data_IF_628794167193
#
_entry.id   IF_628794167193
#
_cell.length_a   1.000
_cell.length_b   1.000
_cell.length_c   1.000
_cell.angle_alpha   90.00
_cell.angle_beta   90.00
_cell.angle_gamma   90.00
#
_symmetry.space_group_name_H-M   'P 1'
#
loop_
_entity.id
_entity.type
_entity.pdbx_description
1 polymer ?
#
# COMPACT_ATOMS: atom_id res chain seq x y z
N UNK A 1 -9.02 -29.69 -10.45
CA UNK A 1 -8.40 -29.53 -9.13
C UNK A 1 -6.60 -29.50 -8.96
N UNK A 2 -5.87 -30.81 -9.39
CA UNK A 2 -4.41 -30.67 -9.77
C UNK A 2 -3.76 -29.81 -10.27
N UNK A 3 -4.11 -28.96 -11.23
CA UNK A 3 -3.44 -28.04 -12.11
C UNK A 3 -3.20 -27.30 -11.72
N UNK A 4 -4.51 -26.44 -10.98
CA UNK A 4 -4.18 -25.16 -10.13
C UNK A 4 -3.51 -25.09 -8.34
N UNK A 5 -3.36 -26.53 -7.69
CA UNK A 5 -2.88 -27.04 -7.05
C UNK A 5 -0.95 -26.77 -6.91
N UNK A 6 -1.18 -27.47 -8.31
CA UNK A 6 0.33 -27.52 -9.13
C UNK A 6 1.05 -26.28 -9.39
N UNK A 7 0.26 -24.63 -9.63
CA UNK A 7 0.26 -23.49 -9.77
C UNK A 7 0.71 -22.92 -8.64
N UNK A 8 0.23 -23.49 -7.09
CA UNK A 8 0.69 -22.37 -6.45
C UNK A 8 1.42 -23.50 -5.49
N UNK A 9 2.36 -24.34 -5.57
CA UNK A 9 3.50 -25.23 -5.30
C UNK A 9 4.64 -24.62 -5.74
N UNK A 10 4.37 -24.32 -6.86
CA UNK A 10 5.54 -24.11 -8.24
C UNK A 10 5.88 -22.37 -7.62
N UNK A 11 5.04 -21.67 -7.19
CA UNK A 11 4.98 -20.21 -7.36
C UNK A 11 5.80 -20.20 -5.24
N UNK A 12 5.23 -21.36 -5.00
CA UNK A 12 5.71 -21.22 -3.27
C UNK A 12 7.24 -21.23 -3.26
N UNK A 13 7.07 -22.52 -4.19
CA UNK A 13 8.63 -22.86 -4.69
C UNK A 13 9.80 -21.79 -5.09
N UNK A 14 9.63 -21.13 -6.05
CA UNK A 14 9.67 -20.21 -6.71
C UNK A 14 9.90 -18.79 -5.66
N UNK A 15 9.06 -18.53 -4.62
CA UNK A 15 9.08 -17.50 -3.76
C UNK A 15 10.00 -18.06 -2.74
N UNK A 16 9.98 -19.30 -2.11
CA UNK A 16 11.42 -19.53 -1.40
C UNK A 16 12.55 -19.48 -2.25
N UNK A 17 12.86 -19.56 -3.29
CA UNK A 17 13.85 -19.70 -3.74
C UNK A 17 14.37 -18.13 -3.97
N UNK A 18 13.75 -17.08 -3.92
CA UNK A 18 13.83 -15.99 -3.84
C UNK A 18 14.44 -15.03 -2.17
N UNK A 19 14.23 -15.71 -1.44
CA UNK A 19 14.20 -15.13 0.01
C UNK A 19 15.69 -15.57 0.39
N UNK A 20 16.52 -16.38 -0.31
CA UNK A 20 17.79 -16.93 -0.02
C UNK A 20 18.41 -16.32 -1.51
N UNK A 21 18.20 -15.86 -2.10
CA UNK A 21 18.71 -15.70 -3.60
C UNK A 21 20.18 -14.42 -3.70
N UNK A 22 21.29 -14.84 -3.58
CA UNK A 22 22.38 -14.20 -3.83
C UNK A 22 22.77 -13.08 -5.00
N UNK A 23 21.14 -13.47 -5.63
CA UNK A 23 21.54 -12.58 -7.10
C UNK A 23 19.98 -12.60 -7.50
N UNK A 24 19.71 -11.23 -6.93
CA UNK A 24 17.90 -11.60 -7.41
C UNK A 24 17.60 -11.04 -8.31
N UNK A 25 18.68 -10.25 -8.65
CA UNK A 25 17.87 -9.61 -10.46
C UNK A 25 18.14 -10.60 -11.49
N UNK A 26 19.23 -11.18 -11.32
CA UNK A 26 19.71 -12.66 -12.45
C UNK A 26 18.37 -13.38 -12.68
N UNK A 27 17.64 -13.69 -11.68
CA UNK A 27 16.67 -14.77 -11.61
C UNK A 27 14.97 -13.89 -12.37
N UNK A 28 15.37 -12.67 -11.57
CA UNK A 28 13.92 -11.65 -12.02
C UNK A 28 14.38 -11.37 -14.12
N UNK A 29 15.16 -11.59 -14.54
CA UNK A 29 15.66 -10.73 -15.60
C UNK A 29 16.08 -12.25 -16.69
N UNK A 30 16.22 -13.32 -16.18
CA UNK A 30 16.18 -14.63 -16.90
C UNK A 30 17.66 -14.27 -17.24
N UNK A 31 18.69 -13.76 -16.55
CA UNK A 31 20.10 -13.94 -16.35
C UNK A 31 20.42 -12.39 -17.32
N UNK A 32 19.26 -11.74 -17.96
CA UNK A 32 19.95 -10.60 -18.10
C UNK A 32 20.99 -9.37 -17.70
N UNK A 33 20.85 -9.42 -16.39
CA UNK A 33 21.30 -8.67 -15.31
C UNK A 33 21.04 -8.49 -13.95
N UNK A 34 22.18 -9.17 -13.41
CA UNK A 34 22.41 -9.15 -12.09
C UNK A 34 22.90 -8.09 -11.09
N UNK A 35 22.55 -8.58 -10.00
CA UNK A 35 23.25 -8.09 -8.59
C UNK A 35 24.20 -7.40 -9.12
N UNK A 36 25.41 -8.03 -9.33
CA UNK A 36 26.79 -7.93 -9.54
C UNK A 36 27.00 -6.87 -11.28
N UNK A 37 25.70 -7.05 -11.78
CA UNK A 37 26.23 -6.47 -13.43
C UNK A 37 26.78 -5.36 -13.25
N UNK A 38 27.29 -4.76 -14.47
CA UNK A 38 28.00 -3.46 -14.33
C UNK A 38 26.72 -2.53 -14.29
N UNK A 39 26.70 -1.58 -13.76
CA UNK A 39 25.45 -0.52 -13.61
C UNK A 39 24.36 -0.96 -12.69
N UNK A 40 24.49 -1.83 -11.95
CA UNK A 40 24.08 -2.32 -10.57
C UNK A 40 24.43 -2.15 -9.47
N UNK A 41 24.13 -1.60 -8.54
CA UNK A 41 24.46 -1.06 -6.91
C UNK A 41 23.54 -1.21 -6.17
N UNK A 42 24.51 -2.70 -5.29
CA UNK A 42 23.53 -3.08 -4.21
C UNK A 42 24.03 -1.63 -3.17
N UNK A 43 23.21 -1.60 -2.40
CA UNK A 43 23.58 -0.27 -1.21
C UNK A 43 24.40 -0.67 -0.12
N UNK A 44 25.43 -0.45 0.54
CA UNK A 44 25.84 -0.79 1.59
C UNK A 44 24.73 -0.72 2.70
N UNK A 45 25.07 -1.33 4.29
CA UNK A 45 24.03 -0.46 5.10
C UNK A 45 24.10 0.69 5.65
N UNK A 46 24.74 1.41 5.32
CA UNK A 46 25.18 2.68 5.84
C UNK A 46 24.38 3.59 4.85
N UNK A 47 24.50 3.28 3.53
CA UNK A 47 23.84 3.92 2.13
C UNK A 47 22.21 3.40 2.27
N UNK A 48 21.99 2.72 2.94
CA UNK A 48 20.27 1.79 2.98
C UNK A 48 20.10 3.07 4.08
N UNK A 49 20.25 3.14 5.24
CA UNK A 49 20.32 4.12 6.23
C UNK A 49 19.91 6.00 5.55
N UNK A 50 20.70 5.87 4.65
CA UNK A 50 20.41 7.42 4.02
C UNK A 50 20.21 7.54 2.92
N UNK A 51 18.94 5.99 2.50
CA UNK A 51 17.78 5.95 1.75
C UNK A 51 16.86 6.86 2.07
N UNK A 52 16.66 8.03 1.74
CA UNK A 52 15.79 9.20 1.84
C UNK A 52 14.48 8.61 1.32
N UNK A 53 13.52 8.08 1.33
CA UNK A 53 12.13 8.04 0.57
C UNK A 53 11.24 7.40 1.73
N UNK A 54 9.47 8.33 1.19
CA UNK A 54 8.45 7.76 2.29
C UNK A 54 7.92 9.21 2.63
N UNK A 55 6.58 9.32 3.67
CA UNK A 55 5.97 10.06 4.19
C UNK A 55 6.09 9.69 5.76
N UNK A 56 5.64 10.21 6.43
CA UNK A 56 4.97 9.63 7.85
C UNK A 56 3.75 9.63 7.44
N UNK A 57 3.46 8.52 7.95
CA UNK A 57 1.88 7.65 8.05
C UNK A 57 1.06 7.94 9.52
N UNK A 58 -0.03 8.29 9.87
CA UNK A 58 -0.92 8.44 10.94
C UNK A 58 -2.49 7.44 10.64
N UNK A 59 -2.65 6.97 11.27
CA UNK A 59 -3.90 6.66 11.59
C UNK A 59 -4.74 6.72 12.49
N UNK A 60 -5.76 6.78 12.02
CA UNK A 60 -7.07 7.12 12.84
C UNK A 60 -8.40 6.32 12.56
N UNK A 61 -9.23 6.40 13.91
CA UNK A 61 -10.77 6.24 13.69
C UNK A 61 -11.43 7.56 13.27
N UNK A 62 -12.18 7.17 12.48
CA UNK A 62 -13.18 8.31 11.84
C UNK A 62 -14.09 8.13 12.22
N UNK A 63 -14.69 7.06 11.99
CA UNK A 63 -16.40 6.54 12.66
C UNK A 63 -16.14 5.31 13.76
N UNK A 64 -17.43 5.09 13.85
CA UNK A 64 -17.38 3.76 15.06
C UNK A 64 -16.98 2.17 14.19
N UNK A 65 -17.42 2.52 12.91
CA UNK A 65 -16.81 1.20 11.91
C UNK A 65 -15.84 1.90 10.42
N UNK A 66 -15.14 2.67 10.75
CA UNK A 66 -14.15 3.45 10.31
C UNK A 66 -12.69 3.77 10.40
N UNK A 67 -11.85 3.51 9.96
CA UNK A 67 -10.06 3.62 9.97
C UNK A 67 -9.68 4.14 8.75
N UNK A 68 -9.10 5.06 8.86
CA UNK A 68 -8.31 6.19 8.25
C UNK A 68 -6.69 5.91 8.35
N UNK A 69 -5.81 5.84 7.30
CA UNK A 69 -4.33 6.00 7.31
C UNK A 69 -3.78 7.02 6.72
N UNK A 70 -3.14 8.11 6.77
CA UNK A 70 -2.84 9.52 6.12
C UNK A 70 -2.08 9.26 6.06
N UNK A 71 -1.12 9.69 4.71
CA UNK A 71 0.06 10.27 4.35
C UNK A 71 0.26 11.14 4.43
N UNK A 72 1.64 11.42 4.92
CA UNK A 72 1.48 13.00 5.98
C UNK A 72 3.11 13.18 4.98
N UNK A 73 3.42 13.94 3.81
CA UNK A 73 4.60 14.72 3.40
C UNK A 73 5.78 15.12 3.99
N UNK A 74 6.77 14.89 3.96
CA UNK A 74 7.85 15.15 4.80
C UNK A 74 8.91 15.62 4.00
N UNK A 75 10.09 15.84 4.18
CA UNK A 75 11.79 15.90 3.86
C UNK A 75 12.14 14.84 3.00
N UNK A 76 11.53 13.68 3.48
CA UNK A 76 11.83 12.24 2.75
C UNK A 76 10.83 11.86 1.33
N UNK A 77 10.24 12.75 1.46
CA UNK A 77 8.58 12.08 0.09
C UNK A 77 9.31 12.70 -0.95
N UNK A 78 9.65 11.12 -2.14
CA UNK A 78 10.09 11.22 -3.15
C UNK A 78 9.06 12.10 -4.22
N UNK A 79 9.75 12.24 -5.06
CA UNK A 79 9.20 13.16 -6.57
C UNK A 79 7.45 11.83 -6.27
N UNK A 80 7.94 11.09 -6.70
CA UNK A 80 6.71 10.35 -7.35
C UNK A 80 5.99 9.84 -6.96
N UNK A 81 6.19 10.01 -5.14
CA UNK A 81 5.19 10.29 -4.02
C UNK A 81 4.68 11.05 -3.68
N UNK A 82 4.81 12.54 -4.55
CA UNK A 82 4.64 13.77 -4.14
C UNK A 82 3.48 13.75 -5.57
N UNK A 83 4.04 13.76 -6.61
CA UNK A 83 2.94 13.54 -7.89
C UNK A 83 2.15 13.07 -7.52
N UNK A 84 2.51 11.37 -6.54
CA UNK A 84 1.02 10.68 -6.50
C UNK A 84 -0.24 11.65 -5.79
N UNK A 85 0.14 12.66 -4.86
CA UNK A 85 -0.46 12.57 -3.16
C UNK A 85 -1.03 13.81 -4.28
N UNK A 86 -0.76 14.59 -5.29
CA UNK A 86 -0.98 15.79 -6.09
C UNK A 86 -2.05 15.42 -7.01
N UNK A 87 -2.03 14.00 -7.50
CA UNK A 87 -3.09 13.64 -8.59
C UNK A 87 -4.50 13.20 -7.88
N UNK A 88 -4.38 13.59 -6.30
CA UNK A 88 -5.83 13.03 -5.35
C UNK A 88 -5.99 14.61 -5.14
N UNK A 89 -5.06 15.19 -4.51
CA UNK A 89 -5.24 16.63 -3.60
C UNK A 89 -5.83 17.41 -4.79
N UNK A 90 -5.08 17.58 -5.83
CA UNK A 90 -5.02 18.92 -6.92
C UNK A 90 -3.94 20.18 -5.70
N UNK A 91 -3.66 19.70 -4.78
CA UNK A 91 -2.93 20.55 -3.61
C UNK A 91 -1.18 20.60 -3.70
N UNK A 92 -0.40 21.66 -4.74
CA UNK A 92 1.15 21.75 -5.62
C UNK A 92 1.44 21.86 -4.10
N UNK A 93 1.18 22.40 -2.55
CA UNK A 93 1.92 22.91 -1.53
C UNK A 93 2.17 21.44 -1.07
N UNK A 94 1.43 20.09 -0.89
CA UNK A 94 1.07 19.05 -0.07
C UNK A 94 1.20 19.26 1.48
N UNK A 95 0.33 19.92 1.59
CA UNK A 95 0.54 20.71 3.28
C UNK A 95 -0.91 20.84 3.68
N UNK A 96 -1.65 21.45 2.70
CA UNK A 96 -3.04 21.63 3.16
C UNK A 96 -3.87 20.65 3.02
N UNK A 97 -3.77 19.38 2.36
CA UNK A 97 -4.35 18.60 1.88
C UNK A 97 -3.90 17.66 2.24
N UNK A 98 -4.16 16.11 2.61
CA UNK A 98 -3.40 15.30 2.81
C UNK A 98 -4.27 14.05 1.84
N UNK A 99 -3.59 12.99 1.16
CA UNK A 99 -4.33 12.08 1.27
C UNK A 99 -4.31 10.75 2.22
N UNK A 100 -5.33 9.93 2.24
CA UNK A 100 -5.64 8.62 3.03
C UNK A 100 -6.19 7.75 2.59
N UNK A 101 -5.81 6.26 3.05
CA UNK A 101 -6.45 4.89 2.24
C UNK A 101 -7.60 4.72 3.97
N UNK A 102 -8.88 4.80 3.46
CA UNK A 102 -9.81 4.07 3.98
C UNK A 102 -10.23 2.32 4.28
N UNK A 103 -10.89 2.16 5.45
CA UNK A 103 -11.40 1.13 5.27
C UNK A 103 -12.46 1.14 6.74
N UNK A 104 -13.78 0.58 5.95
CA UNK A 104 -15.09 0.67 6.60
C UNK A 104 -15.31 -0.60 6.63
N UNK A 105 -15.79 -1.05 7.63
CA UNK A 105 -16.76 -1.98 8.16
C UNK A 105 -18.27 -1.80 8.05
N UNK A 106 -18.97 -2.58 6.96
CA UNK A 106 -20.41 -2.97 6.65
C UNK A 106 -20.90 -4.23 7.54
N UNK A 107 -22.17 -4.48 8.05
CA UNK A 107 -23.14 -5.38 8.02
C UNK A 107 -24.19 -5.63 6.64
N UNK A 108 -23.97 -6.41 6.08
CA UNK A 108 -24.80 -6.49 5.08
C UNK A 108 -25.76 -7.91 5.59
N UNK A 109 -27.07 -7.76 4.96
CA UNK A 109 -28.35 -8.42 5.50
C UNK A 109 -28.63 -9.80 4.03
N UNK A 110 -28.91 -10.60 4.47
CA UNK A 110 -28.76 -12.23 3.38
C UNK A 110 -30.02 -12.20 4.11
N UNK A 111 -30.70 -13.80 2.99
CA UNK A 111 -31.94 -14.50 3.59
C UNK A 111 -31.30 -16.06 4.64
N UNK A 112 -29.72 -15.53 4.25
CA UNK A 112 -29.08 -17.11 4.93
C UNK A 112 -28.54 -15.84 6.72
N UNK A 113 -28.84 -15.08 6.67
CA UNK A 113 -28.27 -14.25 8.22
C UNK A 113 -27.89 -12.76 8.01
N UNK A 114 -26.94 -12.14 8.51
CA UNK A 114 -25.71 -11.16 8.43
C UNK A 114 -24.67 -12.12 8.50
N UNK A 115 -23.77 -10.72 7.25
CA UNK A 115 -22.44 -10.90 6.88
C UNK A 115 -21.97 -9.96 7.09
N UNK A 116 -20.46 -9.97 7.27
CA UNK A 116 -19.76 -8.53 7.23
C UNK A 116 -19.08 -8.97 6.05
N UNK A 117 -19.01 -7.32 5.52
CA UNK A 117 -18.00 -6.90 4.74
C UNK A 117 -17.13 -5.86 4.78
N UNK A 118 -15.71 -5.26 4.15
CA UNK A 118 -15.39 -4.15 4.24
C UNK A 118 -15.21 -3.32 2.66
N UNK A 119 -15.39 -2.11 3.29
CA UNK A 119 -15.17 -1.39 1.56
C UNK A 119 -14.12 -0.42 1.98
N UNK A 120 -13.39 -0.08 1.07
CA UNK A 120 -11.91 0.72 0.85
C UNK A 120 -12.05 1.92 0.02
N UNK A 121 -11.47 2.60 0.55
CA UNK A 121 -11.46 3.91 -0.40
C UNK A 121 -10.54 4.85 -0.04
N UNK A 122 -10.95 5.92 -0.87
CA UNK A 122 -9.62 6.93 -0.64
C UNK A 122 -10.51 8.90 0.09
N UNK A 123 -9.61 9.12 0.87
CA UNK A 123 -10.22 10.02 1.30
C UNK A 123 -8.50 11.31 1.30
N UNK A 124 -9.08 13.06 0.85
CA UNK A 124 -8.43 13.88 1.09
C UNK A 124 -8.86 14.52 3.10
N UNK A 125 -7.76 15.13 3.21
CA UNK A 125 -8.07 15.49 5.02
C UNK A 125 -7.65 16.99 4.64
N UNK A 126 -8.30 17.77 4.94
CA UNK A 126 -7.76 19.18 5.17
C UNK A 126 -8.68 20.10 6.65
N UNK A 127 -8.10 21.52 6.58
CA UNK A 127 -8.84 21.98 7.96
C UNK A 127 -10.53 21.42 7.92
N UNK A 128 -10.90 21.49 6.89
CA UNK A 128 -12.24 21.23 7.09
C UNK A 128 -12.49 20.27 7.59
N UNK A 129 -12.22 18.72 7.50
CA UNK A 129 -12.34 17.31 7.58
C UNK A 129 -11.90 16.97 6.33
N UNK A 130 -12.67 15.56 6.64
CA UNK A 130 -12.53 13.94 6.07
C UNK A 130 -13.45 14.32 4.82
N UNK A 131 -12.95 14.01 3.42
CA UNK A 131 -13.50 14.44 2.25
C UNK A 131 -13.38 13.01 1.46
N UNK A 132 -14.28 12.26 0.83
CA UNK A 132 -14.48 11.27 0.14
C UNK A 132 -14.30 11.30 -1.37
N UNK A 133 -12.72 10.78 -1.92
CA UNK A 133 -13.04 10.35 -3.12
C UNK A 133 -13.18 9.73 -4.00
N UNK A 134 -14.24 9.91 -4.92
CA UNK A 134 -14.93 9.46 -5.74
C UNK A 134 -14.59 8.79 -6.79
N UNK A 135 -12.97 7.86 -6.72
CA UNK A 135 -12.03 7.55 -8.10
C UNK A 135 -11.74 6.62 -7.96
N UNK A 136 -12.53 5.44 -8.73
CA UNK A 136 -11.70 3.68 -8.38
C UNK A 136 -10.26 3.69 -9.05
N UNK A 137 -9.66 4.84 -9.97
CA UNK A 137 -8.46 4.78 -10.09
C UNK A 137 -7.76 5.40 -8.97
N UNK A 138 -7.93 6.25 -8.24
CA UNK A 138 -6.99 6.42 -7.48
C UNK A 138 -6.43 5.57 -5.80
N UNK A 139 -7.78 4.31 -5.89
CA UNK A 139 -7.51 3.24 -5.12
C UNK A 139 -6.63 2.14 -5.50
N UNK A 140 -6.90 2.03 -6.97
CA UNK A 140 -5.73 0.99 -7.60
C UNK A 140 -4.74 1.40 -8.45
N UNK A 141 -4.30 2.28 -8.53
CA UNK A 141 -3.53 2.81 -9.28
C UNK A 141 -2.28 3.80 -9.02
N UNK A 142 -3.41 4.54 -7.33
CA UNK A 142 -2.11 5.75 -7.10
C UNK A 142 -1.22 5.07 -6.05
N UNK A 143 -0.09 5.51 -6.18
CA UNK A 143 1.19 4.50 -5.66
C UNK A 143 1.28 4.61 -3.95
N UNK A 144 0.47 6.08 -3.64
CA UNK A 144 0.86 6.25 -2.25
C UNK A 144 -0.19 5.26 -1.33
N UNK A 145 -1.48 5.37 -2.22
CA UNK A 145 -2.63 4.46 -1.38
C UNK A 145 -2.51 3.29 -1.45
N UNK A 146 -1.81 2.38 -2.36
CA UNK A 146 -1.29 1.15 -2.71
C UNK A 146 -0.66 0.38 -1.52
N UNK A 147 0.84 1.82 -0.90
CA UNK A 147 1.53 1.60 0.03
C UNK A 147 0.57 1.62 1.10
N UNK A 148 0.14 2.64 1.56
CA UNK A 148 -0.79 2.82 2.72
C UNK A 148 -1.86 1.44 3.11
N UNK A 149 -2.43 1.15 1.40
CA UNK A 149 -2.89 -0.48 1.45
C UNK A 149 -2.38 -1.12 1.71
N UNK A 150 -1.12 -1.61 1.32
CA UNK A 150 -0.50 -2.69 2.45
C UNK A 150 -0.38 -2.85 3.09
N UNK A 151 0.46 -1.70 4.10
CA UNK A 151 0.82 -1.37 5.32
C UNK A 151 -0.57 -1.61 6.38
N UNK A 152 -1.90 -0.94 6.20
CA UNK A 152 -2.83 -1.05 7.29
C UNK A 152 -3.96 -1.90 6.62
N UNK A 153 -4.36 -2.66 5.49
CA UNK A 153 -5.68 -3.53 5.58
C UNK A 153 -6.14 -4.08 6.57
N UNK A 154 -4.80 -4.91 7.11
CA UNK A 154 -5.10 -6.18 7.53
C UNK A 154 -5.41 -5.69 9.10
N UNK A 155 -4.47 -4.62 9.40
CA UNK A 155 -4.76 -4.11 11.07
C UNK A 155 -6.11 -3.28 11.11
N UNK A 156 -6.27 -2.42 10.28
CA UNK A 156 -7.77 -2.07 10.23
C UNK A 156 -8.82 -2.87 10.27
N UNK A 157 -9.11 -3.88 9.38
CA UNK A 157 -9.86 -5.14 9.10
C UNK A 157 -9.79 -5.52 10.57
N UNK A 158 -9.02 -6.10 11.05
CA UNK A 158 -8.82 -6.75 12.61
C UNK A 158 -9.25 -5.82 13.37
N UNK A 159 -8.79 -4.45 13.75
CA UNK A 159 -9.66 -3.52 14.73
C UNK A 159 -10.82 -3.13 14.39
N UNK A 160 -11.21 -3.28 13.22
CA UNK A 160 -12.74 -3.60 13.00
C UNK A 160 -13.58 -4.76 13.19
N UNK A 161 -13.07 -5.74 13.86
CA UNK A 161 -13.69 -6.91 14.28
C UNK A 161 -13.53 -8.04 13.03
N UNK A 162 -12.79 -7.50 12.13
CA UNK A 162 -12.52 -8.80 11.12
C UNK A 162 -11.79 -10.18 11.80
N UNK A 163 -11.74 -11.37 11.09
CA UNK A 163 -11.06 -12.56 11.50
C UNK A 163 -9.79 -13.16 10.72
N UNK A 164 -9.09 -12.82 11.40
CA UNK A 164 -7.77 -13.42 10.79
C UNK A 164 -7.93 -14.95 10.01
#
# INVERSE_FOLDING_TARGET
MFQKLFSIVALSALLANFAFANDLLAKLSNGAVSDNSVGVKILSLDEMKEVRGGYRTSAFLIAENEYLALAIPDQTTTYGQAVAIYRVTNDDTLRNVLVGYTVKRNIGYSKNGNFVYFTYGVAMVDKNGVHRVNMNSALNNNLVIKELSRAYKEDFERRLGGLR
#
